data_IF_875692754396
#
_entry.id   IF_875692754396
#
_cell.length_a   1.000
_cell.length_b   1.000
_cell.length_c   1.000
_cell.angle_alpha   90.00
_cell.angle_beta   90.00
_cell.angle_gamma   90.00
#
_symmetry.space_group_name_H-M   'P 1'
#
loop_
_entity.id
_entity.type
_entity.pdbx_description
1 polymer ?
#
# COMPACT_ATOMS: atom_id res chain seq x y z
N UNK A 1 -0.23 -6.20 -31.83
CA UNK A 1 -0.31 -6.41 -30.58
C UNK A 1 -1.58 -6.77 -30.01
N UNK A 2 -2.22 -7.54 -31.16
CA UNK A 2 -3.32 -8.41 -30.12
C UNK A 2 -2.97 -10.08 -30.00
N UNK A 3 -2.03 -10.59 -30.22
CA UNK A 3 -1.26 -12.00 -30.04
C UNK A 3 -1.53 -12.43 -28.42
N UNK A 4 -1.09 -11.32 -27.61
CA UNK A 4 -0.57 -11.64 -26.03
C UNK A 4 -2.36 -11.60 -25.55
N UNK A 5 -3.40 -11.25 -25.65
CA UNK A 5 -4.84 -11.71 -25.22
C UNK A 5 -5.08 -13.16 -25.77
N UNK A 6 -5.14 -13.42 -26.93
CA UNK A 6 -5.69 -15.20 -26.76
C UNK A 6 -4.76 -15.81 -26.30
N UNK A 7 -3.30 -15.94 -25.39
CA UNK A 7 -2.77 -16.85 -24.77
C UNK A 7 -2.97 -16.92 -23.12
N UNK A 8 -3.24 -15.61 -22.45
CA UNK A 8 -3.71 -15.45 -21.39
C UNK A 8 -5.33 -16.43 -21.15
N UNK A 9 -6.08 -15.73 -22.06
CA UNK A 9 -7.33 -16.37 -22.82
C UNK A 9 -7.61 -17.94 -22.33
N UNK A 10 -6.49 -18.42 -22.79
CA UNK A 10 -6.20 -20.03 -23.43
C UNK A 10 -6.03 -20.73 -21.81
N UNK A 11 -5.03 -20.00 -21.07
CA UNK A 11 -4.78 -20.60 -19.64
C UNK A 11 -5.72 -20.43 -18.53
N UNK A 12 -6.97 -19.84 -19.02
CA UNK A 12 -8.08 -19.78 -18.13
C UNK A 12 -9.37 -20.46 -18.67
N UNK A 13 -9.14 -21.68 -19.12
CA UNK A 13 -9.45 -22.53 -19.44
C UNK A 13 -9.90 -23.56 -18.47
N UNK A 14 -11.44 -23.95 -17.83
CA UNK A 14 -11.45 -24.71 -16.80
C UNK A 14 -10.56 -25.62 -17.22
N UNK A 15 -10.34 -26.74 -17.92
CA UNK A 15 -9.54 -27.71 -17.86
C UNK A 15 -8.02 -27.44 -17.50
N UNK A 16 -7.48 -26.74 -18.38
CA UNK A 16 -6.40 -26.38 -17.82
C UNK A 16 -6.17 -26.02 -16.08
N UNK A 17 -7.02 -25.38 -16.01
CA UNK A 17 -6.98 -24.94 -14.26
C UNK A 17 -7.22 -25.98 -13.10
N UNK A 18 -7.93 -26.73 -13.75
CA UNK A 18 -8.20 -27.97 -13.42
C UNK A 18 -6.23 -28.97 -13.14
N UNK A 19 -5.66 -28.94 -14.29
CA UNK A 19 -4.76 -29.88 -13.89
C UNK A 19 -3.16 -28.75 -13.62
N UNK A 20 -3.28 -27.82 -13.88
CA UNK A 20 -2.57 -26.45 -13.01
C UNK A 20 -3.10 -26.81 -11.54
N UNK A 21 -4.72 -26.86 -10.66
CA UNK A 21 -4.80 -26.61 -9.42
C UNK A 21 -3.98 -27.54 -8.64
N UNK A 22 -3.33 -28.19 -8.71
CA UNK A 22 -2.77 -29.24 -7.91
C UNK A 22 -1.14 -28.68 -7.45
N UNK A 23 -1.31 -27.80 -8.93
CA UNK A 23 0.37 -27.44 -8.54
C UNK A 23 0.35 -25.64 -8.54
N UNK A 24 -1.08 -25.34 -8.74
CA UNK A 24 -1.11 -23.93 -8.29
C UNK A 24 -0.08 -23.31 -7.00
N UNK A 25 -0.67 -23.85 -6.10
CA UNK A 25 0.38 -23.40 -4.76
C UNK A 25 1.77 -23.91 -4.63
N UNK A 26 2.30 -24.49 -5.83
CA UNK A 26 3.91 -25.30 -5.57
C UNK A 26 4.73 -24.23 -6.59
N UNK A 27 4.02 -24.06 -7.75
CA UNK A 27 4.57 -23.01 -9.06
C UNK A 27 4.00 -21.36 -9.50
N UNK A 28 2.71 -21.20 -8.71
CA UNK A 28 2.05 -19.86 -8.76
C UNK A 28 1.77 -19.87 -7.00
N UNK A 29 2.62 -19.61 -6.43
CA UNK A 29 2.36 -19.47 -4.84
C UNK A 29 1.20 -18.76 -4.83
N UNK A 30 0.33 -17.86 -5.26
CA UNK A 30 -0.75 -17.05 -4.71
C UNK A 30 -0.70 -16.92 -3.52
N UNK A 31 0.29 -15.41 -3.03
CA UNK A 31 0.38 -15.86 -2.22
C UNK A 31 -0.58 -15.09 -1.33
N UNK A 32 -1.86 -16.54 -0.68
CA UNK A 32 -2.57 -16.52 0.67
C UNK A 32 -2.19 -17.72 1.28
N UNK A 33 -1.34 -17.18 2.23
CA UNK A 33 -1.44 -16.91 3.63
C UNK A 33 -0.67 -16.30 4.18
N UNK A 34 -1.06 -15.07 4.57
CA UNK A 34 -0.36 -14.85 5.95
C UNK A 34 -1.22 -14.77 7.21
N UNK A 35 -1.92 -15.98 7.56
CA UNK A 35 -3.17 -16.61 8.11
C UNK A 35 -4.33 -15.95 7.65
N UNK A 36 -4.84 -16.23 6.31
CA UNK A 36 -6.36 -16.80 6.15
C UNK A 36 -6.29 -17.02 4.51
N UNK A 37 -6.77 -18.46 4.47
CA UNK A 37 -7.68 -18.72 3.28
C UNK A 37 -8.41 -18.85 3.47
N UNK A 38 -9.16 -18.18 4.37
CA UNK A 38 -10.42 -18.23 5.61
C UNK A 38 -10.77 -16.64 4.87
N UNK A 39 -11.48 -16.05 4.55
CA UNK A 39 -12.34 -14.90 4.82
C UNK A 39 -12.43 -14.32 5.90
N UNK A 40 -12.06 -13.16 6.15
CA UNK A 40 -12.36 -12.35 8.12
C UNK A 40 -13.20 -12.88 8.83
N UNK A 41 -14.68 -13.12 8.35
CA UNK A 41 -15.67 -13.58 8.46
C UNK A 41 -15.68 -15.03 9.23
N UNK A 42 -14.80 -15.57 8.86
CA UNK A 42 -14.22 -17.50 8.54
C UNK A 42 -13.59 -17.19 9.65
N UNK A 43 -12.69 -16.26 10.05
CA UNK A 43 -11.49 -16.28 10.66
C UNK A 43 -12.15 -16.22 12.22
N UNK A 44 -12.72 -14.81 12.10
CA UNK A 44 -13.90 -14.62 13.42
C UNK A 44 -14.74 -15.95 13.83
N UNK A 45 -15.10 -16.61 13.07
CA UNK A 45 -15.74 -17.87 13.50
C UNK A 45 -14.98 -18.49 14.05
N UNK A 46 -13.84 -18.90 13.52
CA UNK A 46 -12.79 -19.99 14.57
C UNK A 46 -11.79 -19.35 15.50
N UNK A 47 -11.94 -18.07 15.76
CA UNK A 47 -11.53 -17.51 16.65
C UNK A 47 -10.05 -17.17 16.63
N UNK A 48 -9.71 -17.36 15.45
CA UNK A 48 -8.08 -16.84 14.45
C UNK A 48 -8.37 -15.41 14.48
N UNK A 49 -6.71 -14.80 15.02
CA UNK A 49 -6.74 -13.72 15.03
C UNK A 49 -5.75 -13.03 13.66
N UNK A 50 -6.32 -12.30 13.33
CA UNK A 50 -5.35 -11.81 11.79
C UNK A 50 -3.92 -11.00 12.31
N UNK A 51 -2.41 -11.78 12.13
CA UNK A 51 -1.63 -10.95 11.64
C UNK A 51 -0.83 -10.13 10.83
N UNK A 52 -0.65 -8.80 10.62
CA UNK A 52 0.34 -8.16 10.00
C UNK A 52 0.83 -9.33 9.22
N UNK A 53 1.42 -9.10 8.11
CA UNK A 53 2.82 -10.15 7.64
C UNK A 53 4.01 -9.18 7.30
N UNK A 54 4.12 -7.84 7.63
CA UNK A 54 5.26 -7.13 7.46
C UNK A 54 4.91 -6.58 9.63
N UNK A 55 6.08 -6.56 9.51
CA UNK A 55 6.49 -5.43 10.84
C UNK A 55 6.08 -4.00 10.80
N UNK A 56 7.35 -3.78 9.23
CA UNK A 56 6.67 -2.31 9.21
C UNK A 56 6.72 -2.16 7.53
N UNK A 57 5.44 -1.21 6.91
CA UNK A 57 5.06 -1.58 5.74
C UNK A 57 5.44 -0.49 4.94
N UNK A 58 5.52 0.24 3.60
CA UNK A 58 4.71 1.55 2.68
C UNK A 58 3.58 0.59 2.41
N UNK A 59 2.79 1.79 2.45
CA UNK A 59 1.17 1.49 1.52
C UNK A 59 0.94 2.82 1.08
N UNK A 60 -0.08 2.50 0.42
CA UNK A 60 -0.71 3.67 0.06
C UNK A 60 -2.13 3.60 0.72
N UNK A 61 -2.66 5.08 1.04
CA UNK A 61 -4.20 5.24 1.87
C UNK A 61 -5.08 5.11 0.55
N UNK A 62 -6.02 3.82 0.14
CA UNK A 62 -6.86 3.78 -0.59
C UNK A 62 -8.16 4.89 -0.63
N UNK A 63 -8.73 5.25 -1.64
CA UNK A 63 -10.01 5.91 -1.41
C UNK A 63 -11.33 5.31 -0.84
N UNK A 64 -12.24 5.70 0.47
CA UNK A 64 -13.09 5.24 0.90
C UNK A 64 -14.15 4.64 -0.01
N UNK A 65 -14.07 3.29 -0.45
CA UNK A 65 -14.96 2.47 -0.94
C UNK A 65 -15.99 1.95 -0.56
N UNK A 66 -17.26 1.72 -0.50
CA UNK A 66 -18.10 0.97 0.24
C UNK A 66 -17.60 -0.35 0.97
N UNK A 67 -17.07 -0.35 2.15
CA UNK A 67 -17.45 -1.88 2.82
C UNK A 67 -18.40 -1.50 3.57
N UNK A 68 -19.83 -2.75 2.89
CA UNK A 68 -21.09 -2.95 3.70
C UNK A 68 -21.63 -2.94 4.99
N UNK A 69 -20.82 -2.44 5.98
CA UNK A 69 -20.77 -2.25 7.00
C UNK A 69 -19.67 -0.56 7.95
N UNK A 70 -20.71 0.14 7.53
CA UNK A 70 -20.29 1.80 8.67
C UNK A 70 -19.52 2.09 8.65
N UNK A 71 -18.24 2.23 7.59
CA UNK A 71 -17.34 3.59 8.35
C UNK A 71 -17.95 4.40 8.78
N UNK A 72 -18.25 5.25 9.95
CA UNK A 72 -18.23 6.90 10.16
C UNK A 72 -17.11 7.67 9.86
N UNK A 73 -17.52 8.60 9.08
CA UNK A 73 -16.76 9.74 8.79
C UNK A 73 -16.62 10.28 10.27
N UNK A 74 -15.44 10.02 10.99
CA UNK A 74 -15.55 11.09 12.32
C UNK A 74 -16.65 12.25 12.50
N UNK A 75 -17.86 11.67 13.43
CA UNK A 75 -18.43 12.91 13.56
C UNK A 75 -17.94 14.29 14.40
N UNK A 76 -16.88 13.69 14.69
CA UNK A 76 -15.53 15.04 15.70
C UNK A 76 -14.38 14.66 15.30
N UNK A 77 -13.41 15.78 16.06
CA UNK A 77 -12.03 15.57 16.04
C UNK A 77 -11.32 14.51 17.11
N UNK A 78 -12.17 13.80 17.92
CA UNK A 78 -11.73 13.15 19.07
C UNK A 78 -12.37 11.85 18.87
N UNK A 79 -12.51 11.30 17.60
CA UNK A 79 -12.60 10.12 17.14
C UNK A 79 -11.70 9.35 16.35
N UNK A 80 -10.84 8.56 16.63
CA UNK A 80 -9.66 7.51 16.25
C UNK A 80 -9.74 7.31 14.07
N UNK A 81 -9.43 7.63 13.31
CA UNK A 81 -9.82 7.88 11.94
C UNK A 81 -9.20 6.09 11.80
N UNK A 82 -9.61 5.37 11.60
CA UNK A 82 -8.98 4.11 10.52
C UNK A 82 -9.07 4.39 9.05
N UNK A 83 -8.10 3.98 8.74
CA UNK A 83 -7.75 4.08 7.12
C UNK A 83 -7.46 2.38 6.75
N UNK A 84 -7.47 2.50 4.75
CA UNK A 84 -7.83 1.63 4.07
C UNK A 84 -6.50 1.87 3.67
N UNK A 85 -5.47 0.73 3.83
CA UNK A 85 -3.72 1.19 3.24
C UNK A 85 -3.70 -0.22 2.26
N UNK A 86 -3.81 -0.12 1.21
CA UNK A 86 -3.03 -1.19 0.43
C UNK A 86 -1.40 -1.05 0.23
N UNK A 87 -1.08 -2.20 0.65
CA UNK A 87 0.21 -2.52 0.90
C UNK A 87 0.69 -3.18 -0.36
N UNK A 88 1.37 -3.08 -1.12
CA UNK A 88 2.43 -3.80 -2.29
C UNK A 88 3.90 -4.52 -1.81
N UNK A 89 3.57 -5.83 -2.22
CA UNK A 89 4.51 -7.43 -1.79
C UNK A 89 4.93 -7.58 -3.53
N UNK A 90 6.30 -7.64 -3.67
CA UNK A 90 6.68 -8.24 -4.38
C UNK A 90 7.27 -9.52 -4.24
N UNK A 91 6.46 -10.22 -5.39
CA UNK A 91 5.90 -11.97 -5.09
C UNK A 91 7.06 -12.75 -6.49
N UNK A 92 7.78 -13.95 -5.95
CA UNK A 92 8.45 -14.27 -7.43
C UNK A 92 7.74 -15.63 -7.58
N UNK A 93 7.46 -15.32 -8.72
CA UNK A 93 7.02 -16.26 -9.82
C UNK A 93 7.83 -17.55 -10.01
N UNK A 94 7.74 -18.69 -9.46
CA UNK A 94 8.66 -19.45 -9.61
C UNK A 94 8.95 -20.26 -10.90
N UNK A 95 7.58 -20.41 -11.95
CA UNK A 95 7.56 -21.00 -12.93
C UNK A 95 7.99 -20.06 -14.22
N UNK A 96 7.95 -18.79 -14.10
CA UNK A 96 8.75 -17.40 -14.99
C UNK A 96 10.54 -17.05 -14.19
N UNK A 97 10.46 -17.14 -13.38
CA UNK A 97 11.87 -16.67 -12.59
C UNK A 97 11.64 -15.31 -12.48
N UNK A 98 10.09 -14.71 -12.53
CA UNK A 98 10.15 -12.86 -12.19
C UNK A 98 9.15 -12.36 -11.36
N UNK A 99 9.41 -11.16 -10.77
CA UNK A 99 8.56 -10.93 -9.60
C UNK A 99 7.33 -10.32 -10.14
N UNK A 100 6.54 -10.36 -9.13
CA UNK A 100 4.76 -9.44 -9.41
C UNK A 100 4.88 -8.58 -8.21
N UNK A 101 3.89 -7.77 -8.32
CA UNK A 101 3.68 -6.58 -7.96
C UNK A 101 2.64 -7.38 -7.33
N UNK A 102 1.89 -7.81 -6.12
CA UNK A 102 0.65 -8.18 -4.96
C UNK A 102 0.27 -7.10 -4.40
N UNK A 103 -0.89 -6.53 -4.13
CA UNK A 103 -1.26 -5.83 -3.19
C UNK A 103 -2.60 -6.21 -2.20
N UNK A 104 -2.60 -5.97 -1.18
CA UNK A 104 -3.69 -6.44 -0.06
C UNK A 104 -3.63 -4.82 0.42
N UNK A 105 -4.95 -5.22 0.57
CA UNK A 105 -5.69 -3.70 1.59
C UNK A 105 -5.49 -4.25 3.02
N UNK A 106 -5.47 -3.42 3.77
CA UNK A 106 -5.54 -3.75 5.13
C UNK A 106 -6.17 -2.38 5.85
N UNK A 107 -6.67 -2.89 7.56
CA UNK A 107 -7.04 -1.45 7.82
C UNK A 107 -6.49 -1.24 8.70
N UNK A 108 -5.64 0.35 8.85
CA UNK A 108 -4.87 0.55 9.85
C UNK A 108 -5.54 1.81 10.84
N UNK A 109 -5.21 2.03 11.99
CA UNK A 109 -5.15 2.92 13.19
C UNK A 109 -4.13 4.56 12.97
N UNK A 110 -5.13 5.13 12.00
CA UNK A 110 -4.76 6.45 11.99
C UNK A 110 -4.23 7.57 13.01
N UNK A 111 -5.43 7.31 14.64
CA UNK A 111 -5.64 8.07 15.52
C UNK A 111 -5.98 9.86 15.03
N UNK A 112 -4.75 10.73 15.09
CA UNK A 112 -5.34 11.87 14.65
C UNK A 112 -4.73 12.36 13.52
N UNK A 113 -3.67 11.39 12.96
CA UNK A 113 -3.31 11.77 11.48
C UNK A 113 -3.74 11.80 10.47
N UNK A 114 -4.05 13.16 9.99
CA UNK A 114 -5.10 13.30 8.68
C UNK A 114 -4.71 13.10 7.44
N UNK A 115 -5.42 11.40 6.63
CA UNK A 115 -4.72 11.49 5.56
C UNK A 115 -5.62 11.34 4.33
N UNK A 116 -5.39 11.73 3.25
CA UNK A 116 -5.55 11.83 1.94
C UNK A 116 -5.51 10.79 1.42
N UNK A 117 -6.82 10.33 0.78
CA UNK A 117 -6.82 9.31 -0.49
C UNK A 117 -5.52 9.60 -1.41
N UNK A 118 -4.74 8.57 -1.55
CA UNK A 118 -3.43 8.57 -2.43
C UNK A 118 -2.37 8.41 -2.17
N UNK A 119 -2.45 9.20 -0.50
CA UNK A 119 -1.06 9.27 0.29
C UNK A 119 -0.39 8.14 0.46
N UNK A 120 0.94 8.17 0.82
CA UNK A 120 2.08 7.02 0.74
C UNK A 120 2.13 7.20 2.29
N UNK A 121 1.96 6.19 2.83
CA UNK A 121 2.09 5.94 4.69
C UNK A 121 3.08 4.87 4.51
N UNK A 122 3.60 5.72 5.91
CA UNK A 122 4.37 3.89 6.91
C UNK A 122 3.53 3.61 7.86
N UNK A 123 3.09 2.28 8.08
CA UNK A 123 2.51 1.60 8.55
C UNK A 123 3.41 0.47 9.38
N UNK A 124 3.16 0.28 10.48
CA UNK A 124 3.91 -0.12 11.91
C UNK A 124 2.59 -1.56 11.99
N UNK A 125 3.20 -2.81 12.54
CA UNK A 125 2.70 -3.82 12.99
C UNK A 125 2.00 -3.78 14.33
N UNK A 126 0.59 -3.97 14.76
CA UNK A 126 0.48 -3.44 16.12
C UNK A 126 0.86 -5.11 16.85
N UNK A 127 0.87 -5.04 18.03
CA UNK A 127 1.15 -6.19 19.24
C UNK A 127 0.11 -7.11 18.78
N UNK A 128 -0.90 -6.16 19.88
CA UNK A 128 -2.53 -6.97 19.84
C UNK A 128 -3.05 -5.92 18.74
N UNK A 129 -4.44 -6.46 17.94
CA UNK A 129 -5.13 -6.02 17.17
C UNK A 129 -6.44 -5.05 17.80
N UNK A 130 -6.06 -3.58 17.47
CA UNK A 130 -7.49 -3.22 18.26
C UNK A 130 -8.70 -3.06 17.43
N UNK A 131 -8.70 -3.97 16.72
CA UNK A 131 -10.12 -4.19 16.10
C UNK A 131 -9.78 -5.43 14.96
N UNK A 132 -10.87 -6.80 14.76
CA UNK A 132 -10.89 -7.65 14.39
C UNK A 132 -9.45 -7.99 13.21
N UNK A 133 -10.12 -6.88 12.23
CA UNK A 133 -9.60 -6.18 11.02
C UNK A 133 -8.18 -5.12 11.08
N UNK A 134 -7.74 -4.84 12.28
CA UNK A 134 -6.77 -3.63 12.39
C UNK A 134 -5.66 -4.05 12.93
N UNK A 135 -4.95 -4.37 12.25
CA UNK A 135 -3.50 -5.19 12.21
C UNK A 135 -2.41 -4.27 12.23
N UNK A 136 -2.64 -2.77 11.48
CA UNK A 136 -1.45 -1.75 11.59
C UNK A 136 -1.90 -1.04 12.48
N UNK A 137 -0.72 0.08 12.67
CA UNK A 137 -0.94 1.48 13.14
C UNK A 137 0.03 2.03 11.87
N UNK A 138 -0.56 3.98 12.02
CA UNK A 138 0.16 4.07 10.96
C UNK A 138 1.06 5.09 11.89
N UNK A 139 2.31 5.11 11.13
CA UNK A 139 3.57 5.86 12.02
C UNK A 139 3.37 7.73 11.37
N UNK A 140 3.55 7.29 9.86
CA UNK A 140 3.63 8.88 9.11
C UNK A 140 2.99 8.97 7.61
N UNK A 141 2.90 9.81 7.32
CA UNK A 141 2.53 10.33 5.96
C UNK A 141 4.55 10.40 5.65
N UNK A 142 4.99 9.90 4.14
CA UNK A 142 6.39 9.66 3.81
C UNK A 142 5.95 10.68 2.85
N UNK A 143 5.05 10.67 1.87
CA UNK A 143 4.79 11.38 0.87
C UNK A 143 3.21 11.97 0.69
N UNK A 144 2.43 12.76 0.68
CA UNK A 144 1.30 13.42 0.50
C UNK A 144 1.03 13.93 -1.04
N UNK A 145 0.05 12.97 -1.10
CA UNK A 145 -0.24 13.16 -2.81
C UNK A 145 -0.95 14.78 -3.39
N UNK A 146 -0.12 15.08 -4.19
CA UNK A 146 0.23 16.46 -5.33
C UNK A 146 0.88 17.14 -4.03
N UNK A 147 1.64 17.08 -2.97
CA UNK A 147 2.37 17.92 -2.22
C UNK A 147 3.50 16.94 -1.84
N UNK A 148 4.36 16.53 -2.75
CA UNK A 148 5.33 15.84 -2.54
C UNK A 148 6.55 16.91 -2.06
N UNK A 149 7.29 16.07 -1.16
CA UNK A 149 8.44 17.02 -0.70
C UNK A 149 9.74 16.33 -0.77
N UNK A 150 10.79 16.36 -1.92
CA UNK A 150 12.04 15.32 -1.73
C UNK A 150 12.71 15.39 -0.62
N UNK A 151 12.89 14.06 -0.06
CA UNK A 151 13.77 13.59 1.29
C UNK A 151 15.39 14.34 0.92
N UNK A 152 15.49 14.30 -0.23
CA UNK A 152 16.74 14.81 -0.45
C UNK A 152 17.37 16.61 0.49
N UNK A 153 16.67 17.00 -0.79
CA UNK A 153 16.70 18.46 -0.81
C UNK A 153 15.53 19.07 -0.04
N UNK A 154 14.70 18.94 0.16
CA UNK A 154 13.69 19.62 1.15
C UNK A 154 12.73 20.23 0.63
N UNK A 155 13.01 20.31 -0.73
CA UNK A 155 12.28 20.65 -2.18
C UNK A 155 10.99 20.13 -2.76
N UNK A 156 9.59 21.34 -2.97
CA UNK A 156 8.63 20.20 -3.42
C UNK A 156 8.87 20.32 -4.86
N UNK A 157 8.62 18.45 -4.95
CA UNK A 157 8.92 18.55 -6.38
C UNK A 157 7.29 17.71 -6.92
N UNK A 158 7.42 18.13 -8.24
CA UNK A 158 6.02 17.36 -8.71
C UNK A 158 6.33 16.95 -10.10
N UNK A 159 6.69 15.11 -10.19
CA UNK A 159 7.50 14.34 -10.47
C UNK A 159 8.95 14.44 -10.81
N UNK A 160 9.70 14.74 -12.11
CA UNK A 160 11.32 14.83 -12.11
C UNK A 160 11.77 16.55 -11.79
N UNK A 161 10.63 17.37 -11.59
CA UNK A 161 10.68 18.79 -11.39
C UNK A 161 10.24 19.60 -10.38
N UNK A 162 11.06 20.29 -9.71
CA UNK A 162 11.16 21.43 -8.75
C UNK A 162 10.19 22.59 -9.32
N UNK A 163 9.41 23.22 -8.49
CA UNK A 163 8.87 24.33 -8.59
C UNK A 163 9.64 25.35 -8.21
N UNK A 164 9.67 26.38 -9.49
CA UNK A 164 10.37 27.86 -10.01
C UNK A 164 10.18 28.41 -8.63
N UNK A 165 9.79 28.67 -7.99
CA UNK A 165 9.98 29.74 -6.56
C UNK A 165 10.63 29.22 -5.32
N UNK A 166 11.14 27.51 -5.68
CA UNK A 166 11.24 27.43 -4.37
C UNK A 166 13.26 26.63 -4.79
N UNK A 167 13.60 26.57 -6.24
CA UNK A 167 14.46 26.91 -6.97
C UNK A 167 15.32 28.63 -6.97
N UNK A 168 14.53 29.29 -6.93
CA UNK A 168 15.10 30.54 -6.60
C UNK A 168 14.96 30.98 -5.22
N UNK A 169 13.87 30.66 -4.24
CA UNK A 169 14.39 30.47 -2.79
C UNK A 169 15.84 29.43 -2.31
N UNK A 170 15.80 28.65 -3.26
CA UNK A 170 17.51 27.79 -3.08
C UNK A 170 18.13 28.52 -3.63
N UNK A 171 18.26 29.14 -4.37
CA UNK A 171 19.30 29.91 -4.98
C UNK A 171 20.13 31.48 -4.67
N UNK A 172 18.73 32.34 -4.14
CA UNK A 172 19.28 32.85 -3.11
C UNK A 172 19.84 32.96 -1.29
N UNK A 173 19.83 31.09 -1.24
CA UNK A 173 20.50 30.55 0.16
C UNK A 173 21.93 30.35 -0.37
N UNK A 174 22.41 29.90 -1.92
CA UNK A 174 24.09 29.49 -2.02
C UNK A 174 24.25 31.29 -1.88
N UNK A 175 25.74 30.91 -1.15
CA UNK A 175 27.14 32.09 -1.64
C UNK A 175 27.22 32.29 -2.77
N UNK A 176 26.85 33.63 -3.20
CA UNK A 176 27.49 34.08 -4.43
C UNK A 176 29.04 33.93 -4.12
N UNK A 177 29.34 32.82 -5.49
CA UNK A 177 30.93 33.51 -5.61
C UNK A 177 31.25 34.65 -6.02
N UNK A 178 32.36 35.11 -5.27
CA UNK A 178 32.40 36.85 -5.24
C UNK A 178 33.20 36.96 -6.42
N UNK A 179 32.39 37.87 -7.51
CA UNK A 179 33.25 37.83 -8.72
C UNK A 179 34.32 38.68 -8.38
N UNK A 180 35.39 38.87 -7.93
CA UNK A 180 36.76 39.47 -8.05
C UNK A 180 37.11 39.98 -9.40
N UNK A 181 36.42 41.16 -10.09
CA UNK A 181 37.10 41.46 -10.98
C UNK A 181 37.39 43.03 -10.74
#
# INVERSE_FOLDING_TARGET
QLAMSSYFLRHRRPNVQRYLKAYVNEYFPYHKPEVTSIGLKAAERKGLMPTAPFPLAIGQVEPYGRYDGEFHKPDSDHEPSLVRVQVKKLCLNRFILRYYYQSATYLAYAGRIATKPGDLVLVEKTPEPMEFNCVYRLVKIIFSDGCITDPVTGLRCYGGKYQLPELEAWSQQLPRSGGSD
#
